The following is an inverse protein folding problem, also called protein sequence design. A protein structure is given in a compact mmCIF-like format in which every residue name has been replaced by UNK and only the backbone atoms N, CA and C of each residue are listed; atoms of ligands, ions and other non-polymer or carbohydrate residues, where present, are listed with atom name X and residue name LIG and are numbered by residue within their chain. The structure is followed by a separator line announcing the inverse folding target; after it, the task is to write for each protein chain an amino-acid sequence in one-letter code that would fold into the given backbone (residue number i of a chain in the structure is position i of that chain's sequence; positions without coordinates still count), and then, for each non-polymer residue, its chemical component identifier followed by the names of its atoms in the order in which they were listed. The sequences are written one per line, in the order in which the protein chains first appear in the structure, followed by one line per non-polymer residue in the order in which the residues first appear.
data_IF_140060947474
#
_entry.id   IF_140060947474
#
_cell.length_a   1.000
_cell.length_b   1.000
_cell.length_c   1.000
_cell.angle_alpha   90.00
_cell.angle_beta   90.00
_cell.angle_gamma   90.00
#
_symmetry.space_group_name_H-M   'P 1'
#
loop_
_entity.id
_entity.type
_entity.pdbx_description
1 polymer ?
#
# COMPACT_ATOMS: atom_id res chain seq x y z
N UNK A 1 -28.08 17.35 -6.62
CA UNK A 1 -27.70 16.81 -5.74
C UNK A 1 -26.63 17.50 -5.15
N UNK A 2 -27.18 18.29 -4.39
CA UNK A 2 -25.62 19.49 -2.84
C UNK A 2 -25.19 18.98 -2.87
N UNK A 3 -23.42 19.40 -3.43
CA UNK A 3 -22.39 18.58 -2.50
C UNK A 3 -22.24 19.24 -1.56
N UNK A 4 -22.05 18.32 -0.56
CA UNK A 4 -21.25 18.13 1.13
C UNK A 4 -19.97 18.34 1.40
N UNK A 5 -19.16 17.85 0.26
CA UNK A 5 -17.93 17.99 0.25
C UNK A 5 -17.09 19.26 0.32
N UNK A 6 -17.75 20.88 0.50
CA UNK A 6 -17.58 22.08 -0.28
C UNK A 6 -16.58 22.82 0.14
N UNK A 7 -15.59 22.13 1.20
CA UNK A 7 -14.45 23.17 1.55
C UNK A 7 -13.44 21.99 2.36
N UNK A 8 -13.61 21.04 2.44
CA UNK A 8 -12.40 20.02 3.41
C UNK A 8 -11.38 19.90 1.91
N UNK A 9 -10.12 20.45 2.75
CA UNK A 9 -8.83 20.59 1.20
C UNK A 9 -8.40 18.99 2.24
N UNK A 10 -7.45 18.36 1.06
CA UNK A 10 -7.32 17.38 1.12
C UNK A 10 -6.02 17.09 0.64
N UNK A 11 -4.66 16.48 1.10
CA UNK A 11 -3.53 16.55 0.60
C UNK A 11 -2.69 14.95 0.77
N UNK A 12 -1.98 14.30 0.14
CA UNK A 12 -1.76 13.20 -0.10
C UNK A 12 0.04 13.52 0.68
N UNK A 13 0.40 12.78 1.52
CA UNK A 13 1.60 12.67 1.66
C UNK A 13 1.96 11.08 1.19
N UNK A 14 3.50 11.33 1.14
CA UNK A 14 4.38 10.07 0.51
C UNK A 14 5.64 10.11 1.51
N UNK A 15 6.24 9.25 2.40
CA UNK A 15 7.04 8.79 2.99
C UNK A 15 7.94 7.79 2.52
N UNK A 16 9.08 8.17 1.83
CA UNK A 16 9.88 7.34 1.28
C UNK A 16 10.88 6.57 2.42
N UNK A 17 10.57 5.39 2.90
CA UNK A 17 11.61 4.78 3.75
C UNK A 17 11.91 5.33 5.20
N UNK A 18 10.95 4.91 6.05
CA UNK A 18 11.62 5.99 7.57
C UNK A 18 12.65 5.74 7.98
N UNK A 19 13.44 4.43 7.18
CA UNK A 19 14.61 4.25 7.66
C UNK A 19 15.64 5.06 7.36
N UNK A 20 15.32 5.35 5.93
CA UNK A 20 16.43 5.99 5.06
C UNK A 20 16.00 7.66 5.45
N UNK A 21 14.86 8.00 5.70
CA UNK A 21 14.17 9.51 6.04
C UNK A 21 14.55 9.89 7.59
N UNK A 22 14.92 8.89 8.39
CA UNK A 22 14.81 8.85 10.09
C UNK A 22 14.85 10.41 10.23
N UNK A 23 16.24 11.43 9.95
CA UNK A 23 16.63 12.68 10.03
C UNK A 23 15.87 13.43 9.65
N UNK A 24 14.80 13.40 8.61
CA UNK A 24 13.54 14.50 8.27
C UNK A 24 12.97 14.69 9.58
N UNK A 25 12.36 15.81 10.38
CA UNK A 25 12.25 16.26 11.34
C UNK A 25 10.42 15.77 11.09
N UNK A 26 9.87 16.09 9.90
CA UNK A 26 8.47 15.33 9.36
C UNK A 26 8.54 14.13 9.82
N UNK A 27 9.38 13.07 9.85
CA UNK A 27 9.21 12.11 9.68
C UNK A 27 8.45 10.81 11.02
N UNK A 28 9.14 11.67 11.93
CA UNK A 28 8.61 10.77 13.08
C UNK A 28 7.16 11.46 13.66
N UNK A 29 6.72 12.90 13.81
CA UNK A 29 5.69 12.85 13.73
C UNK A 29 4.07 12.39 12.89
N UNK A 30 4.99 12.39 11.66
CA UNK A 30 3.39 11.89 10.24
C UNK A 30 3.82 9.88 10.87
N UNK A 31 4.74 9.39 11.34
CA UNK A 31 4.96 8.66 10.94
C UNK A 31 4.11 7.80 12.49
N UNK A 32 4.25 8.28 13.51
CA UNK A 32 3.35 8.54 14.85
C UNK A 32 1.81 8.36 14.57
N UNK A 33 1.14 9.54 13.28
CA UNK A 33 -0.06 9.43 13.18
C UNK A 33 -0.13 8.51 12.26
N UNK A 34 0.04 8.22 11.53
CA UNK A 34 -0.20 7.00 10.11
C UNK A 34 -0.20 5.83 11.23
N UNK A 35 0.72 5.59 11.71
CA UNK A 35 0.60 3.90 12.71
C UNK A 35 -1.09 4.39 13.37
N UNK A 36 -0.97 5.71 14.21
CA UNK A 36 -2.64 5.73 14.89
C UNK A 36 -3.69 5.81 13.75
N UNK A 37 -3.89 5.49 12.45
CA UNK A 37 -4.69 5.33 11.86
C UNK A 37 -4.68 4.11 11.81
N UNK A 38 -3.70 3.39 10.93
CA UNK A 38 -3.40 1.85 11.11
C UNK A 38 -4.04 1.29 12.31
N UNK A 39 -3.77 1.59 13.50
CA UNK A 39 -4.11 1.04 14.79
C UNK A 39 -5.30 1.16 15.11
N UNK A 40 -6.01 2.18 14.93
CA UNK A 40 -7.69 2.50 15.20
C UNK A 40 -8.58 2.16 14.19
N UNK A 41 -8.13 1.55 13.08
CA UNK A 41 -8.64 1.49 11.77
C UNK A 41 -9.03 -0.16 11.51
N UNK A 42 -7.53 -1.17 12.28
CA UNK A 42 -7.99 -2.45 12.38
C UNK A 42 -8.77 -2.80 13.76
N UNK A 43 -8.16 -1.29 14.72
CA UNK A 43 -8.86 -2.33 15.89
C UNK A 43 -10.29 -1.73 16.33
N UNK A 44 -11.27 -1.69 15.44
CA UNK A 44 -12.28 -0.76 14.77
C UNK A 44 -12.95 -2.15 14.70
N UNK A 45 -12.07 -3.14 13.49
CA UNK A 45 -12.69 -4.19 12.73
C UNK A 45 -12.25 -5.80 14.11
N UNK A 46 -11.16 -5.47 14.67
CA UNK A 46 -10.53 -6.54 15.85
C UNK A 46 -10.79 -6.06 16.72
N UNK A 47 -11.24 -6.14 18.16
CA UNK A 47 -10.85 -6.00 18.71
C UNK A 47 -9.90 -6.37 19.78
N UNK A 48 -8.48 -7.23 19.73
CA UNK A 48 -7.55 -7.42 20.02
C UNK A 48 -7.00 -8.38 19.21
N UNK A 49 -5.19 -8.79 19.24
CA UNK A 49 -4.94 -9.83 18.29
C UNK A 49 -4.70 -9.59 17.13
N UNK A 50 -4.73 -8.13 16.19
CA UNK A 50 -3.90 -8.25 14.70
C UNK A 50 -3.52 -6.83 14.71
N UNK A 51 -2.31 -7.30 15.02
CA UNK A 51 -1.09 -5.89 15.09
C UNK A 51 -0.90 -5.66 13.04
N UNK A 52 -1.56 -4.23 12.95
CA UNK A 52 -1.00 -3.78 11.77
C UNK A 52 -0.29 -3.33 11.18
N UNK A 53 0.92 -3.45 12.17
CA UNK A 53 2.48 -3.16 12.13
C UNK A 53 3.43 -4.41 12.11
N UNK A 54 4.55 -3.75 11.77
CA UNK A 54 6.09 -4.93 11.96
C UNK A 54 6.92 -4.06 11.48
N UNK A 55 7.98 -4.95 11.27
CA UNK A 55 8.84 -4.08 10.91
C UNK A 55 9.44 -3.61 9.88
N UNK A 56 9.01 -4.26 8.55
CA UNK A 56 9.11 -3.78 7.53
C UNK A 56 8.09 -2.69 6.96
N UNK A 57 7.43 -2.19 7.97
CA UNK A 57 7.02 -0.58 8.05
C UNK A 57 8.44 0.42 7.97
N UNK A 58 9.64 0.10 8.80
CA UNK A 58 10.90 1.41 8.69
C UNK A 58 11.08 1.03 7.33
N UNK A 59 11.20 0.59 6.21
CA UNK A 59 11.45 -0.05 4.97
C UNK A 59 10.62 0.77 3.68
N UNK A 60 9.09 0.35 4.29
CA UNK A 60 8.25 0.81 3.02
C UNK A 60 8.13 2.50 2.41
N UNK A 61 7.41 2.45 1.40
CA UNK A 61 6.89 3.58 1.54
C UNK A 61 5.57 3.87 2.07
N UNK A 62 5.03 5.27 2.46
CA UNK A 62 4.03 5.04 3.15
C UNK A 62 3.37 6.10 2.81
N UNK A 63 1.96 6.10 2.32
CA UNK A 63 1.14 6.69 1.90
C UNK A 63 -0.14 6.85 2.37
N UNK A 64 -0.46 8.45 2.29
CA UNK A 64 -1.76 8.87 3.60
C UNK A 64 -2.35 9.69 2.63
N UNK A 65 -3.56 9.57 2.41
CA UNK A 65 -4.18 10.65 2.33
C UNK A 65 -4.45 11.71 3.74
N UNK A 66 -4.44 12.87 3.49
CA UNK A 66 -4.90 13.68 4.83
C UNK A 66 -5.73 14.62 4.76
N UNK A 67 -6.20 15.20 5.95
CA UNK A 67 -7.15 16.62 6.14
C UNK A 67 -6.30 17.38 6.26
N UNK A 68 -6.57 18.66 5.57
CA UNK A 68 -5.38 19.93 6.24
C UNK A 68 -6.86 20.70 7.24
N UNK A 69 -5.88 21.01 8.02
CA UNK A 69 -7.19 21.32 9.20
C UNK A 69 -6.81 23.33 9.06
N UNK A 70 -7.77 23.75 9.63
CA UNK A 70 -7.39 25.32 9.59
C UNK A 70 -6.15 25.87 10.23
N UNK A 71 -5.05 25.39 10.87
CA UNK A 71 -3.75 25.17 11.47
C UNK A 71 -2.41 25.08 9.96
N UNK A 72 -2.93 24.49 9.12
CA UNK A 72 -2.35 23.89 7.58
C UNK A 72 -1.58 22.51 8.43
N UNK A 73 -2.12 21.87 9.76
CA UNK A 73 -1.82 20.68 10.13
C UNK A 73 -2.00 19.53 9.12
N UNK A 74 -1.34 18.35 9.11
CA UNK A 74 -1.81 17.03 8.28
C UNK A 74 -2.23 16.16 9.18
N UNK A 75 -3.43 15.69 9.33
CA UNK A 75 -4.19 14.55 9.86
C UNK A 75 -4.22 14.03 8.83
N UNK A 76 -3.67 12.20 8.98
CA UNK A 76 -4.01 11.53 8.33
C UNK A 76 -5.47 10.50 8.57
N UNK A 77 -6.08 10.49 7.07
CA UNK A 77 -7.62 9.48 7.61
C UNK A 77 -7.41 8.24 6.84
N UNK A 78 -6.66 8.24 5.66
CA UNK A 78 -6.31 6.76 5.21
C UNK A 78 -5.04 6.83 5.17
N UNK A 79 -4.40 5.55 5.33
CA UNK A 79 -3.37 4.85 5.46
C UNK A 79 -2.70 3.36 4.12
N UNK A 80 -2.00 3.64 3.83
CA UNK A 80 -1.15 2.09 3.41
C UNK A 80 0.03 2.27 2.76
N UNK A 81 0.83 1.26 3.02
CA UNK A 81 2.16 0.52 2.64
C UNK A 81 2.53 0.07 1.43
N UNK A 82 3.49 0.14 1.20
CA UNK A 82 4.31 -0.34 -0.38
C UNK A 82 5.54 -0.55 0.11
N UNK A 83 5.93 -1.99 0.07
CA UNK A 83 6.93 -2.79 0.89
C UNK A 83 7.52 -3.76 -0.72
N UNK A 84 8.80 -2.83 -1.78
CA UNK A 84 9.47 -3.89 -2.76
C UNK A 84 10.31 -4.93 -1.70
N UNK A 85 9.70 -5.78 -2.91
CA UNK A 85 11.26 -6.96 -2.93
C UNK A 85 12.53 -6.62 -2.88
N UNK A 86 13.21 -5.60 -3.80
CA UNK A 86 14.51 -5.06 -3.28
C UNK A 86 14.86 -4.67 -2.27
N UNK A 87 13.82 -3.49 -1.93
CA UNK A 87 14.17 -3.06 -0.74
C UNK A 87 14.45 -4.14 0.89
N UNK A 88 13.36 -5.04 0.72
CA UNK A 88 13.43 -6.23 1.93
C UNK A 88 14.60 -6.94 1.60
N UNK A 89 15.16 -7.08 0.23
CA UNK A 89 16.56 -8.18 -0.47
C UNK A 89 17.80 -7.21 0.47
N UNK A 90 17.63 -5.83 0.37
CA UNK A 90 18.69 -4.60 0.87
C UNK A 90 19.03 -4.48 2.25
N UNK A 91 17.75 -5.30 2.80
CA UNK A 91 17.60 -4.99 4.76
C UNK A 91 17.73 -6.61 4.93
N UNK A 92 18.20 -7.42 4.48
CA UNK A 92 17.75 -8.70 4.87
C UNK A 92 16.81 -9.23 5.24
N UNK A 93 15.50 -8.61 4.88
CA UNK A 93 14.41 -9.00 5.05
C UNK A 93 13.78 -9.64 4.82
N UNK A 94 12.67 -10.79 4.72
CA UNK A 94 11.71 -11.60 4.57
C UNK A 94 10.62 -10.77 3.31
N UNK A 95 10.23 -10.80 2.26
CA UNK A 95 9.29 -10.39 1.23
C UNK A 95 8.04 -10.31 2.28
N UNK A 96 7.46 -9.58 2.65
CA UNK A 96 6.27 -9.55 3.72
C UNK A 96 5.32 -10.47 3.12
N UNK A 97 4.80 -9.79 1.63
CA UNK A 97 3.83 -10.86 0.81
C UNK A 97 4.38 -12.22 0.84
N UNK A 98 5.54 -12.78 0.72
CA UNK A 98 6.06 -14.03 0.85
C UNK A 98 5.75 -14.83 2.42
N UNK A 99 5.86 -13.82 3.21
CA UNK A 99 6.22 -14.32 4.95
C UNK A 99 4.71 -14.87 5.07
N UNK A 100 3.45 -13.88 4.79
CA UNK A 100 1.93 -13.95 4.77
C UNK A 100 1.68 -15.07 4.12
N UNK A 101 2.35 -15.81 2.92
CA UNK A 101 1.83 -17.09 2.56
C UNK A 101 2.21 -18.22 3.30
N UNK A 102 3.79 -18.02 3.97
CA UNK A 102 4.28 -18.88 4.36
C UNK A 102 3.71 -19.05 6.30
N UNK A 103 3.42 -18.28 6.76
CA UNK A 103 2.43 -18.21 8.00
C UNK A 103 1.27 -18.65 7.80
N UNK A 104 0.71 -18.55 6.78
CA UNK A 104 -0.30 -19.07 6.63
C UNK A 104 -0.76 -20.68 5.77
N UNK A 105 0.63 -21.46 6.04
CA UNK A 105 0.86 -22.78 5.81
C UNK A 105 -0.13 -22.92 3.61
N UNK A 106 0.24 -22.03 3.36
CA UNK A 106 -0.53 -21.98 1.88
C UNK A 106 0.61 -22.17 0.91
N UNK A 107 1.38 -23.97 0.23
CA UNK A 107 2.59 -24.03 -0.35
C UNK A 107 2.15 -23.80 -2.28
N UNK A 108 0.87 -24.24 -2.19
CA UNK A 108 0.41 -23.56 -3.92
C UNK A 108 0.65 -22.18 -3.97
N UNK A 109 -0.07 -21.20 -2.83
CA UNK A 109 0.50 -19.85 -3.54
C UNK A 109 1.83 -19.55 -2.70
N UNK A 110 2.32 -20.03 -2.14
CA UNK A 110 4.13 -19.80 -2.15
C UNK A 110 4.78 -20.08 -3.32
N UNK A 111 4.36 -21.57 -3.71
CA UNK A 111 5.14 -21.73 -5.09
C UNK A 111 4.93 -20.39 -6.05
N UNK A 112 3.57 -19.94 -6.07
CA UNK A 112 2.96 -18.97 -7.54
C UNK A 112 3.71 -17.86 -7.31
N UNK A 113 3.62 -17.30 -6.07
CA UNK A 113 4.39 -15.69 -5.69
C UNK A 113 5.95 -16.08 -6.29
N UNK A 114 6.72 -17.28 -5.47
CA UNK A 114 7.98 -17.52 -5.78
C UNK A 114 8.38 -17.54 -7.67
N UNK A 115 7.26 -18.07 -8.45
CA UNK A 115 7.38 -18.00 -9.92
C UNK A 115 7.35 -16.80 -10.02
N UNK A 116 6.52 -16.17 -10.15
CA UNK A 116 6.59 -14.68 -10.26
C UNK A 116 7.47 -13.64 -9.92
N UNK A 117 8.02 -14.10 -8.23
CA UNK A 117 9.47 -13.29 -8.23
C UNK A 117 10.39 -13.67 -8.92
N UNK A 118 10.38 -14.80 -9.77
CA UNK A 118 11.97 -15.43 -10.56
C UNK A 118 11.49 -14.67 -11.77
N UNK A 119 10.28 -14.68 -12.22
CA UNK A 119 9.77 -13.78 -14.20
C UNK A 119 10.23 -12.54 -13.55
N UNK A 120 9.95 -11.69 -12.42
CA UNK A 120 10.75 -10.38 -12.30
C UNK A 120 11.55 -10.03 -12.71
N UNK A 121 12.66 -11.13 -11.64
CA UNK A 121 14.25 -11.26 -11.42
C UNK A 121 14.68 -11.02 -12.95
N UNK A 122 14.23 -12.35 -13.21
CA UNK A 122 14.22 -12.15 -15.16
C UNK A 122 14.51 -11.09 -16.08
N UNK A 123 13.23 -10.39 -15.65
CA UNK A 123 12.75 -8.56 -16.58
C UNK A 123 13.55 -8.05 -15.91
N UNK A 124 14.15 -7.87 -14.85
CA UNK A 124 15.05 -7.20 -13.97
C UNK A 124 13.88 -5.84 -13.29
N UNK A 125 12.77 -6.43 -13.46
CA UNK A 125 11.54 -5.51 -13.02
C UNK A 125 11.83 -5.66 -11.09
N UNK A 126 10.76 -4.93 -10.47
CA UNK A 126 10.74 -5.41 -9.22
C UNK A 126 9.48 -5.82 -8.82
N UNK A 127 8.85 -5.97 -7.90
CA UNK A 127 7.47 -6.54 -7.64
C UNK A 127 7.39 -6.10 -6.03
N UNK A 128 6.36 -5.44 -5.60
CA UNK A 128 5.94 -4.67 -4.50
C UNK A 128 4.58 -5.28 -3.97
N UNK A 129 4.86 -5.51 -2.48
CA UNK A 129 3.54 -5.89 -1.70
C UNK A 129 2.93 -4.95 -1.05
N UNK A 130 1.43 -4.54 -1.40
CA UNK A 130 0.65 -3.19 -0.90
C UNK A 130 0.34 -4.08 0.43
N UNK A 131 -0.11 -3.42 1.00
CA UNK A 131 -0.54 -3.55 2.51
C UNK A 131 -0.89 -2.29 3.61
N UNK A 132 -1.85 -3.31 4.48
CA UNK A 132 -2.11 -1.98 5.61
C UNK A 132 -2.85 -1.16 5.52
N UNK A 133 -3.76 -1.49 4.29
CA UNK A 133 -4.95 -0.75 3.55
C UNK A 133 -5.94 -0.26 5.47
N UNK A 134 -5.91 0.76 5.97
CA UNK A 134 -6.60 1.77 6.73
C UNK A 134 -7.41 3.17 6.53
N UNK A 135 -8.45 3.14 7.00
CA UNK A 135 -9.48 4.31 6.80
C UNK A 135 -9.88 4.53 8.69
N UNK A 136 -9.56 5.59 8.79
CA UNK A 136 -9.84 6.25 10.23
C UNK A 136 -11.87 6.46 10.14
N UNK A 137 -12.22 5.29 11.49
CA UNK A 137 -13.35 4.98 11.29
C UNK A 137 -14.63 5.98 11.43
N UNK A 138 -13.65 6.69 11.85
CA UNK A 138 -14.74 8.46 11.59
C UNK A 138 -15.25 8.78 10.50
N UNK A 139 -14.39 8.68 9.50
CA UNK A 139 -14.61 8.57 8.10
C UNK A 139 -15.26 8.34 7.38
N UNK A 140 -15.99 6.85 7.64
CA UNK A 140 -16.80 6.05 7.23
C UNK A 140 -18.08 6.48 7.41
N UNK A 141 -18.48 7.79 7.64
CA UNK A 141 -20.00 8.49 7.59
C UNK A 141 -21.19 7.93 6.82
N UNK A 142 -20.76 7.84 5.82
CA UNK A 142 -21.84 7.39 4.47
C UNK A 142 -21.38 6.52 3.84
N UNK A 143 -21.80 5.94 3.00
CA UNK A 143 -21.67 5.25 1.20
C UNK A 143 -21.59 6.27 0.44
N UNK A 144 -21.52 7.55 0.36
CA UNK A 144 -20.59 8.51 -0.52
C UNK A 144 -19.35 8.59 -0.02
N UNK A 145 -19.32 9.16 1.06
CA UNK A 145 -18.02 9.55 1.80
C UNK A 145 -17.07 7.91 1.32
N UNK A 146 -17.30 6.79 1.64
CA UNK A 146 -17.07 5.89 1.24
C UNK A 146 -16.43 5.17 -0.22
N UNK A 147 -17.30 5.43 -1.01
CA UNK A 147 -16.71 5.78 -2.09
C UNK A 147 -16.40 6.32 -2.95
N UNK A 148 -15.85 8.25 -2.73
CA UNK A 148 -14.86 9.22 -2.73
C UNK A 148 -13.84 8.13 -2.52
N UNK A 149 -13.77 8.39 -1.24
CA UNK A 149 -12.21 7.47 -0.39
C UNK A 149 -11.78 6.26 -1.55
N UNK A 150 -12.64 5.23 -1.75
CA UNK A 150 -12.09 4.18 -2.73
C UNK A 150 -11.57 5.06 -4.30
N UNK A 151 -12.51 6.03 -4.73
CA UNK A 151 -11.95 6.41 -5.92
C UNK A 151 -10.16 7.19 -5.39
N UNK A 152 -10.24 7.64 -4.84
CA UNK A 152 -8.74 8.77 -3.89
C UNK A 152 -8.14 7.01 -3.86
N UNK A 153 -8.68 6.40 -2.91
CA UNK A 153 -7.48 5.03 -3.17
C UNK A 153 -7.07 4.49 -4.50
N UNK A 154 -8.17 4.22 -5.37
CA UNK A 154 -7.39 3.55 -5.99
C UNK A 154 -6.67 4.54 -7.08
N UNK A 155 -6.60 6.03 -7.31
CA UNK A 155 -5.65 7.32 -7.44
C UNK A 155 -4.36 6.75 -6.90
N UNK A 156 -4.53 7.05 -5.82
CA UNK A 156 -2.84 6.62 -5.27
C UNK A 156 -2.46 5.33 -5.57
N UNK A 157 -3.27 4.33 -5.47
CA UNK A 157 -2.46 3.08 -6.16
C UNK A 157 -1.93 3.35 -7.73
N UNK A 158 -2.74 3.16 -8.52
CA UNK A 158 -1.92 3.96 -9.85
C UNK A 158 -0.49 4.89 -9.65
N UNK A 159 -1.23 5.85 -8.80
CA UNK A 159 -0.24 7.03 -9.55
C UNK A 159 1.28 6.56 -8.33
N UNK A 160 0.97 5.73 -7.05
CA UNK A 160 2.13 5.22 -6.67
C UNK A 160 2.86 4.20 -7.71
N UNK A 161 2.24 3.45 -8.82
CA UNK A 161 3.10 2.28 -8.91
C UNK A 161 3.82 2.64 -10.47
N UNK A 162 2.77 4.38 -11.23
CA UNK A 162 3.58 4.84 -12.25
C UNK A 162 4.96 5.45 -11.56
N UNK A 163 4.87 6.23 -10.60
CA UNK A 163 5.68 6.80 -9.90
C UNK A 163 7.15 5.90 -9.49
N UNK A 164 6.98 4.44 -9.27
CA UNK A 164 8.08 3.52 -9.07
C UNK A 164 8.26 3.07 -10.20
N UNK A 165 8.20 3.40 -11.25
CA UNK A 165 8.20 3.00 -13.11
C UNK A 165 7.42 1.27 -13.39
N UNK A 166 6.29 1.65 -12.84
CA UNK A 166 5.30 0.35 -12.98
C UNK A 166 5.78 -1.26 -12.48
N UNK A 167 6.31 -1.05 -11.38
CA UNK A 167 6.64 -2.83 -10.39
C UNK A 167 4.98 -3.17 -10.57
N UNK A 168 4.90 -4.63 -10.74
CA UNK A 168 4.18 -5.54 -10.35
C UNK A 168 3.65 -5.52 -8.88
N UNK A 169 2.76 -5.62 -8.53
CA UNK A 169 2.08 -5.46 -6.95
C UNK A 169 1.19 -6.71 -6.81
N UNK A 170 1.80 -7.00 -5.38
CA UNK A 170 0.98 -8.14 -4.70
C UNK A 170 0.33 -7.94 -3.44
N UNK A 171 -0.82 -8.51 -3.47
CA UNK A 171 -1.86 -7.76 -2.26
C UNK A 171 -2.99 -8.99 -1.42
N UNK A 172 -3.30 -8.79 -0.60
CA UNK A 172 -4.04 -9.60 0.12
C UNK A 172 -5.57 -9.29 0.02
N UNK A 173 -6.34 -9.75 -0.75
CA UNK A 173 -8.10 -8.72 -0.38
C UNK A 173 -9.13 -9.40 0.48
N UNK A 174 -9.25 -9.19 1.70
CA UNK A 174 -9.91 -9.74 2.63
C UNK A 174 -11.32 -9.97 2.35
N UNK A 175 -12.13 -11.01 2.22
CA UNK A 175 -13.44 -11.47 1.67
C UNK A 175 -14.35 -10.72 2.18
N UNK A 176 -14.44 -11.09 3.45
CA UNK A 176 -15.27 -10.37 4.46
C UNK A 176 -15.79 -8.85 4.26
N UNK A 177 -14.61 -7.82 3.53
CA UNK A 177 -14.99 -6.45 3.05
C UNK A 177 -15.02 -6.06 1.85
N UNK A 178 -15.04 -7.46 1.35
CA UNK A 178 -15.23 -7.11 -0.24
C UNK A 178 -14.02 -6.27 -0.73
N UNK A 179 -12.67 -6.37 -0.50
CA UNK A 179 -11.42 -5.49 -1.02
C UNK A 179 -11.21 -6.25 -2.14
N UNK A 180 -11.33 -7.81 -2.23
CA UNK A 180 -10.79 -8.50 -3.35
C UNK A 180 -11.66 -8.24 -4.52
N UNK A 181 -12.99 -7.67 -4.23
CA UNK A 181 -13.89 -6.97 -5.31
C UNK A 181 -13.57 -6.15 -5.95
N UNK A 182 -12.80 -5.08 -4.63
CA UNK A 182 -12.62 -3.55 -5.63
C UNK A 182 -11.20 -3.75 -6.61
N UNK A 183 -9.98 -4.76 -5.90
CA UNK A 183 -8.95 -5.40 -6.14
C UNK A 183 -9.33 -6.30 -7.56
N UNK A 184 -10.38 -6.67 -8.04
CA UNK A 184 -10.72 -7.25 -9.27
C UNK A 184 -11.15 -6.51 -10.31
N UNK A 185 -12.00 -5.17 -9.98
CA UNK A 185 -12.36 -3.94 -10.50
C UNK A 185 -11.03 -3.10 -11.17
N UNK A 186 -10.13 -2.99 -9.96
CA UNK A 186 -8.74 -2.53 -10.35
C UNK A 186 -7.53 -3.49 -11.43
N UNK A 187 -8.20 -4.48 -11.80
CA UNK A 187 -7.14 -5.32 -12.43
C UNK A 187 -6.69 -6.50 -12.22
N UNK A 188 -6.94 -6.72 -10.63
CA UNK A 188 -5.71 -7.94 -9.78
C UNK A 188 -6.44 -9.06 -10.55
N UNK A 189 -5.80 -9.89 -10.10
CA UNK A 189 -6.15 -11.53 -10.37
C UNK A 189 -5.54 -12.33 -9.76
N UNK A 190 -6.30 -13.06 -9.06
CA UNK A 190 -5.90 -14.25 -8.33
C UNK A 190 -4.42 -14.32 -8.51
N UNK A 191 -3.66 -15.03 -8.00
CA UNK A 191 -2.79 -16.36 -8.02
C UNK A 191 -2.92 -17.65 -8.70
N UNK A 192 -2.42 -17.50 -9.76
CA UNK A 192 -2.20 -18.74 -10.76
C UNK A 192 -0.97 -19.74 -10.24
N UNK A 193 -1.27 -20.78 -11.30
CA UNK A 193 -0.25 -21.88 -11.62
C UNK A 193 -0.40 -22.55 -12.42
N UNK A 194 0.45 -23.14 -13.45
CA UNK A 194 0.49 -23.79 -14.51
C UNK A 194 -0.32 -24.57 -14.80
N UNK A 195 -1.08 -25.35 -13.40
CA UNK A 195 -2.36 -26.45 -13.40
C UNK A 195 -3.42 -25.64 -13.07
N UNK A 196 -3.40 -24.16 -12.47
CA UNK A 196 -4.97 -24.17 -12.01
C UNK A 196 -4.87 -22.38 -11.68
N UNK A 197 -5.99 -21.63 -13.13
CA UNK A 197 -6.09 -20.02 -13.15
C UNK A 197 -6.40 -19.54 -11.76
N UNK A 198 -6.72 -20.09 -10.73
CA UNK A 198 -7.12 -19.01 -9.74
C UNK A 198 -7.24 -20.16 -8.47
N UNK A 199 -5.91 -20.22 -7.45
CA UNK A 199 -5.68 -21.09 -6.43
C UNK A 199 -6.85 -20.83 -5.24
N UNK A 200 -7.81 -19.66 -5.53
CA UNK A 200 -8.73 -19.50 -4.65
C UNK A 200 -8.18 -18.28 -3.17
N UNK A 201 -9.13 -18.36 -2.04
CA UNK A 201 -8.66 -17.43 -1.04
C UNK A 201 -8.02 -18.65 0.38
N UNK A 202 -7.21 -17.85 0.92
CA UNK A 202 -6.86 -18.80 2.13
C UNK A 202 -6.81 -17.98 3.88
N UNK A 203 -6.86 -18.78 4.66
CA UNK A 203 -6.55 -17.90 6.01
C UNK A 203 -6.04 -18.08 6.57
N UNK A 204 -5.95 -16.72 7.21
CA UNK A 204 -4.64 -15.53 7.69
C UNK A 204 -4.81 -15.89 9.19
N UNK A 205 -4.02 -16.61 9.47
CA UNK A 205 -3.97 -16.91 11.02
C UNK A 205 -3.79 -15.02 12.18
N UNK A 206 -2.90 -14.20 11.54
CA UNK A 206 -2.81 -13.22 12.05
C UNK A 206 -3.14 -12.44 12.02
N UNK A 207 -4.38 -12.28 10.81
CA UNK A 207 -5.53 -11.95 10.67
C UNK A 207 -7.05 -12.08 11.10
N UNK A 208 -6.70 -12.77 12.25
CA UNK A 208 -7.86 -13.51 13.81
C UNK A 208 -8.22 -14.47 12.69
N UNK A 209 -7.70 -15.24 11.61
CA UNK A 209 -8.51 -16.51 10.60
C UNK A 209 -9.02 -15.85 9.33
N UNK A 210 -9.05 -14.49 9.03
CA UNK A 210 -9.71 -14.04 8.22
C UNK A 210 -10.05 -14.99 6.68
N UNK A 211 -10.67 -14.77 5.83
CA UNK A 211 -10.50 -15.39 4.53
C UNK A 211 -9.88 -14.46 3.65
N UNK A 212 -9.06 -14.67 3.12
CA UNK A 212 -8.20 -12.95 1.99
C UNK A 212 -8.12 -14.20 0.65
N UNK A 213 -8.16 -13.23 -0.63
CA UNK A 213 -8.13 -13.56 -1.81
C UNK A 213 -6.68 -13.14 -1.51
N UNK A 214 -5.35 -13.69 -2.45
CA UNK A 214 -4.30 -12.98 -2.68
C UNK A 214 -3.97 -12.74 -4.23
N UNK A 215 -4.11 -11.64 -4.26
CA UNK A 215 -3.53 -11.26 -5.56
C UNK A 215 -2.57 -10.96 -6.55
N UNK A 216 -2.41 -10.71 -7.49
CA UNK A 216 -1.21 -10.14 -8.13
C UNK A 216 -2.04 -9.14 -9.56
N UNK A 217 -1.17 -7.84 -9.67
CA UNK A 217 -1.36 -6.68 -10.48
C UNK A 217 -0.05 -6.72 -11.60
N UNK A 218 -0.57 -7.13 -13.01
CA UNK A 218 0.97 -6.96 -13.59
C UNK A 218 0.40 -5.50 -14.50
N UNK A 219 -1.09 -4.92 -14.74
CA UNK A 219 -1.87 -3.97 -15.59
C UNK A 219 -3.05 -3.29 -14.65
N UNK A 220 -3.57 -2.22 -14.67
CA UNK A 220 -4.31 -1.46 -14.22
C UNK A 220 -5.73 -1.52 -15.66
N UNK A 221 -6.69 -1.72 -15.03
CA UNK A 221 -7.66 -2.19 -15.83
C UNK A 221 -8.30 -0.33 -16.29
N UNK A 222 -9.31 -0.13 -17.57
CA UNK A 222 -9.30 1.12 -17.91
C UNK A 222 -9.86 1.63 -16.72
N UNK A 223 -10.67 1.29 -16.14
CA UNK A 223 -11.31 2.08 -14.94
C UNK A 223 -10.72 2.68 -14.05
N UNK A 224 -9.36 1.72 -13.79
CA UNK A 224 -8.78 1.94 -12.36
C UNK A 224 -8.05 3.42 -13.42
N UNK A 225 -7.56 3.52 -14.10
CA UNK A 225 -6.60 4.39 -15.26
C UNK A 225 -7.37 5.99 -15.18
N UNK A 226 -8.94 5.60 -15.24
CA UNK A 226 -9.75 7.14 -15.49
C UNK A 226 -9.73 7.49 -14.30
N UNK A 227 -10.16 6.79 -13.49
CA UNK A 227 -10.23 7.37 -12.28
C UNK A 227 -9.43 7.89 -11.42
N UNK A 228 -8.20 7.08 -11.55
CA UNK A 228 -6.91 7.72 -11.79
C UNK A 228 -6.82 9.39 -11.81
N UNK A 229 -7.27 9.64 -13.35
CA UNK A 229 -6.51 10.64 -14.36
C UNK A 229 -7.60 11.65 -13.22
N UNK A 230 -8.68 11.14 -13.01
CA UNK A 230 -9.78 12.14 -12.34
C UNK A 230 -9.49 12.93 -11.08
N UNK A 231 -8.74 11.90 -10.64
CA UNK A 231 -8.19 12.67 -8.81
C UNK A 231 -6.42 13.12 -9.01
N UNK A 232 -5.92 13.08 -10.68
CA UNK A 232 -4.75 13.09 -10.18
C UNK A 232 -3.90 14.70 -9.82
N UNK A 233 -4.51 15.60 -9.88
CA UNK A 233 -4.51 16.96 -9.28
C UNK A 233 -3.60 16.63 -7.70
N UNK A 234 -4.52 15.59 -6.78
CA UNK A 234 -4.26 15.16 -5.73
C UNK A 234 -2.77 14.70 -5.32
N UNK A 235 -2.73 13.70 -6.50
CA UNK A 235 -1.07 13.11 -6.66
C UNK A 235 -0.32 14.27 -7.23
N UNK A 236 -0.22 15.23 -7.83
CA UNK A 236 0.50 16.12 -8.38
C UNK A 236 1.03 17.20 -7.54
N UNK A 237 0.00 17.36 -6.46
CA UNK A 237 0.56 18.38 -4.90
C UNK A 237 0.90 17.80 -3.88
N UNK A 238 1.18 16.21 -3.70
CA UNK A 238 1.55 15.67 -2.62
C UNK A 238 2.65 16.03 -2.15
N UNK A 239 2.99 16.43 -0.84
CA UNK A 239 3.63 16.11 0.12
C UNK A 239 4.80 14.89 -0.44
N UNK A 240 6.12 15.25 -0.75
CA UNK A 240 7.34 13.89 -1.00
C UNK A 240 8.12 13.91 -0.08
N UNK A 241 8.16 13.17 0.83
CA UNK A 241 9.68 13.23 1.63
C UNK A 241 10.56 11.69 1.22
N UNK A 242 11.29 12.18 0.98
CA UNK A 242 12.37 11.25 0.33
C UNK A 242 13.64 12.04 0.60
N UNK A 243 14.93 10.55 0.82
CA UNK A 243 16.26 10.81 0.36
C UNK A 243 17.00 11.68 -0.61
N UNK A 244 17.43 12.75 -0.79
CA UNK A 244 17.78 13.32 -1.80
C UNK A 244 18.92 12.78 -2.41
N UNK A 245 19.41 12.39 -3.62
CA UNK A 245 20.05 11.59 -3.75
C UNK A 245 21.23 12.52 -3.67
N UNK A 246 22.11 11.88 -2.57
CA UNK A 246 23.25 12.14 -2.48
C UNK A 246 23.89 12.60 -4.46
N UNK A 247 24.49 14.37 -3.79
CA UNK A 247 25.02 14.36 -5.14
C UNK A 247 25.91 13.64 -5.54
N UNK A 248 26.36 13.19 -6.36
CA UNK A 248 27.55 12.40 -7.40
C UNK A 248 28.72 13.34 -7.15
N UNK A 249 28.93 13.94 -5.66
CA UNK A 249 30.33 14.72 -5.40
C UNK A 249 31.23 13.80 -6.05
N UNK A 250 32.20 13.82 -6.70
CA UNK A 250 33.40 12.79 -7.06
C UNK A 250 34.18 12.21 -5.71
N UNK A 251 33.72 11.07 -5.34
CA UNK A 251 34.52 10.48 -4.93
C UNK A 251 36.30 10.48 -5.36
N UNK A 252 37.06 11.65 -4.97
CA UNK A 252 38.34 11.53 -5.51
C UNK A 252 38.85 10.98 -4.75
N UNK A 253 39.57 9.48 -5.58
CA UNK A 253 39.99 8.17 -4.71
C UNK A 253 41.01 8.62 -3.74
N UNK A 254 41.16 8.06 -2.29
CA UNK A 254 42.10 8.33 -1.88
C UNK A 254 43.70 7.79 -2.23
N UNK A 255 44.47 8.83 -1.86
CA UNK A 255 46.04 8.85 -2.34
C UNK A 255 46.78 7.66 -1.67
#
# INVERSE_FOLDING_TARGET
MKNETNNEKLKIVVVESPYDTWEDPRVGGFLKDFIGVKLRGYGHEYPYGVMPVDGSDMISTHIALCRVEADESLVPIMAMRWTSLKKARQHFMNFPGMSLLQQAGAPLHQKALAEIIEEVDRQNKDIVYTASLSIEPSERTSKERSLFLREILTMMFVSQQKAMGFPELFAGGTCRFKIEKWLDNCGWKPLQTENEENLGPIHIHHLAGELVQVMHLQEFSFWALEISRKWQHLWNERLLIKVKPLSTTEVQPAA
#
